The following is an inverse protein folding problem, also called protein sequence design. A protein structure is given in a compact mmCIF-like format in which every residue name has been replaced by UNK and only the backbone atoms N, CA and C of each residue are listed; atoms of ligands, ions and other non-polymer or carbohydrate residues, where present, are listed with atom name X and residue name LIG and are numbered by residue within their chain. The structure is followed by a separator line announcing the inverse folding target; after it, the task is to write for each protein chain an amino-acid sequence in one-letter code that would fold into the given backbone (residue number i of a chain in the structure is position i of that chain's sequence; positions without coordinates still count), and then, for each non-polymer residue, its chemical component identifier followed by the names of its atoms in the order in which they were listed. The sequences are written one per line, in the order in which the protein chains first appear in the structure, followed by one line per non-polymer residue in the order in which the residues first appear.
data_IF_795583706621
#
_entry.id   IF_795583706621
#
_cell.length_a   1.000
_cell.length_b   1.000
_cell.length_c   1.000
_cell.angle_alpha   90.00
_cell.angle_beta   90.00
_cell.angle_gamma   90.00
#
_symmetry.space_group_name_H-M   'P 1'
#
loop_
_entity.id
_entity.type
_entity.pdbx_description
1 polymer ?
#
# COMPACT_ATOMS: atom_id res chain seq x y z
N UNK A 1 60.17 -63.63 -7.17
CA UNK A 1 58.99 -63.22 -6.90
C UNK A 1 57.64 -62.50 -8.17
N UNK A 2 56.50 -63.51 -8.27
CA UNK A 2 56.00 -62.85 -9.39
C UNK A 2 55.29 -61.77 -8.52
N UNK A 3 56.09 -60.13 -8.93
CA UNK A 3 54.93 -59.41 -8.53
C UNK A 3 53.74 -59.32 -9.75
N UNK A 4 52.38 -59.67 -9.19
CA UNK A 4 51.07 -59.43 -9.81
C UNK A 4 51.00 -57.94 -10.23
N UNK A 5 50.89 -58.21 -11.40
CA UNK A 5 50.68 -57.06 -12.21
C UNK A 5 49.34 -55.72 -11.93
N UNK A 6 49.61 -55.13 -10.48
CA UNK A 6 48.68 -54.21 -10.49
C UNK A 6 48.42 -53.10 -11.07
N UNK A 7 47.09 -52.60 -12.13
CA UNK A 7 46.85 -52.07 -12.94
C UNK A 7 47.28 -50.56 -12.53
N UNK A 8 47.88 -49.39 -13.35
CA UNK A 8 48.02 -47.96 -13.12
C UNK A 8 46.89 -47.05 -12.42
N UNK A 9 46.55 -46.74 -11.35
CA UNK A 9 46.08 -45.67 -10.87
C UNK A 9 45.79 -44.88 -11.44
N UNK A 10 44.74 -44.20 -12.05
CA UNK A 10 44.62 -43.10 -13.06
C UNK A 10 44.88 -43.39 -14.45
N UNK A 11 44.27 -43.11 -15.46
CA UNK A 11 44.14 -42.88 -16.51
C UNK A 11 43.61 -40.54 -16.58
N UNK A 12 44.46 -40.15 -17.44
CA UNK A 12 44.40 -38.90 -17.64
C UNK A 12 43.01 -38.40 -17.84
N UNK A 13 42.00 -39.62 -18.76
CA UNK A 13 40.64 -39.74 -18.97
C UNK A 13 39.88 -39.32 -17.71
N UNK A 14 40.27 -40.41 -16.75
CA UNK A 14 39.49 -40.43 -15.33
C UNK A 14 39.26 -39.40 -14.29
N UNK A 15 41.09 -38.49 -14.87
CA UNK A 15 40.54 -37.00 -14.07
C UNK A 15 39.81 -36.07 -14.96
N UNK A 16 39.99 -36.15 -16.10
CA UNK A 16 39.33 -35.18 -16.95
C UNK A 16 37.62 -35.51 -16.54
N UNK A 17 37.12 -36.60 -16.90
CA UNK A 17 35.54 -37.28 -16.28
C UNK A 17 35.44 -37.09 -14.52
N UNK A 18 36.32 -36.44 -13.88
CA UNK A 18 36.02 -36.31 -12.44
C UNK A 18 35.76 -34.84 -12.39
N UNK A 19 36.59 -33.76 -13.42
CA UNK A 19 36.65 -32.17 -13.60
C UNK A 19 35.18 -31.91 -13.87
N UNK A 20 35.01 -32.48 -15.20
CA UNK A 20 33.55 -32.44 -15.62
C UNK A 20 32.72 -32.55 -15.29
N UNK A 21 32.32 -33.78 -13.91
CA UNK A 21 31.37 -34.23 -13.22
C UNK A 21 31.73 -32.90 -12.22
N UNK A 22 32.86 -32.99 -11.36
CA UNK A 22 33.13 -31.85 -10.44
C UNK A 22 32.47 -30.07 -10.92
N UNK A 23 32.78 -30.01 -11.94
CA UNK A 23 32.38 -28.59 -12.70
C UNK A 23 30.61 -28.94 -12.67
N UNK A 24 29.78 -29.83 -13.12
CA UNK A 24 28.37 -29.46 -13.43
C UNK A 24 27.57 -29.26 -11.96
N UNK A 25 28.50 -30.40 -11.26
CA UNK A 25 27.94 -30.15 -9.28
C UNK A 25 27.86 -29.15 -9.34
N UNK A 26 28.99 -28.11 -9.57
CA UNK A 26 29.43 -26.86 -8.72
C UNK A 26 28.16 -25.78 -9.65
N UNK A 27 28.14 -25.99 -11.01
CA UNK A 27 26.69 -25.20 -11.40
C UNK A 27 25.38 -25.21 -11.10
N UNK A 28 24.98 -26.66 -10.55
CA UNK A 28 23.96 -26.93 -10.00
C UNK A 28 23.60 -26.47 -8.65
N UNK A 29 24.97 -25.99 -7.96
CA UNK A 29 24.86 -25.51 -6.86
C UNK A 29 24.52 -24.03 -6.74
N UNK A 30 25.23 -23.35 -7.76
CA UNK A 30 25.14 -22.02 -8.01
C UNK A 30 23.77 -21.75 -8.43
N UNK A 31 22.99 -22.34 -9.29
CA UNK A 31 21.90 -22.46 -9.60
C UNK A 31 20.56 -22.66 -8.45
N UNK A 32 20.93 -23.72 -7.75
CA UNK A 32 20.45 -24.11 -6.46
C UNK A 32 20.31 -22.26 -5.93
N UNK A 33 21.53 -22.18 -5.18
CA UNK A 33 21.12 -20.68 -4.53
C UNK A 33 21.00 -19.74 -4.76
N UNK A 34 21.25 -19.18 -6.44
CA UNK A 34 20.41 -17.93 -7.06
C UNK A 34 19.01 -18.62 -7.18
N UNK A 35 18.62 -19.43 -7.12
CA UNK A 35 16.96 -19.93 -7.31
C UNK A 35 16.23 -19.75 -5.87
N UNK A 36 17.39 -19.99 -5.15
CA UNK A 36 16.86 -19.79 -3.69
C UNK A 36 16.50 -18.52 -2.56
N UNK A 37 17.84 -17.83 -3.32
CA UNK A 37 17.79 -15.99 -3.35
C UNK A 37 16.76 -15.37 -3.86
N UNK A 38 16.30 -15.37 -4.91
CA UNK A 38 14.89 -15.24 -5.74
C UNK A 38 13.32 -15.68 -4.48
N UNK A 39 13.87 -16.65 -4.57
CA UNK A 39 12.60 -16.95 -3.63
C UNK A 39 12.35 -16.24 -2.33
N UNK A 40 13.24 -16.31 -1.55
CA UNK A 40 13.53 -15.29 -0.34
C UNK A 40 13.32 -13.69 -1.07
N UNK A 41 13.97 -13.13 -1.90
CA UNK A 41 13.47 -11.74 -2.10
C UNK A 41 12.32 -11.55 -2.40
N UNK A 42 11.44 -12.73 -2.68
CA UNK A 42 10.36 -12.41 -3.33
C UNK A 42 8.93 -12.36 -1.98
N UNK A 43 9.58 -13.33 -1.31
CA UNK A 43 9.35 -13.68 0.21
C UNK A 43 8.94 -12.58 0.83
N UNK A 44 10.03 -11.77 1.20
CA UNK A 44 10.80 -10.89 1.69
C UNK A 44 9.51 -9.68 1.69
N UNK A 45 9.31 -9.27 0.33
CA UNK A 45 9.71 -8.13 -0.55
C UNK A 45 7.63 -8.03 -0.25
N UNK A 46 6.93 -9.30 -0.90
CA UNK A 46 5.59 -9.58 -0.54
C UNK A 46 5.03 -8.84 1.18
N UNK A 47 6.02 -9.82 1.61
CA UNK A 47 5.75 -9.62 3.43
C UNK A 47 5.71 -8.28 3.76
N UNK A 48 6.67 -7.58 3.24
CA UNK A 48 6.62 -6.19 3.61
C UNK A 48 5.54 -5.07 2.80
N UNK A 49 4.94 -5.53 1.50
CA UNK A 49 4.38 -4.71 0.84
C UNK A 49 2.97 -5.24 1.67
N UNK A 50 2.48 -6.36 1.93
CA UNK A 50 1.26 -6.67 2.68
C UNK A 50 1.13 -5.86 4.11
N UNK A 51 2.73 -5.84 4.44
CA UNK A 51 2.33 -5.09 5.95
C UNK A 51 2.51 -3.06 5.09
N UNK A 52 3.52 -2.64 4.68
CA UNK A 52 2.66 -1.95 4.25
C UNK A 52 0.98 -1.47 3.72
N UNK A 53 0.85 -1.53 2.62
CA UNK A 53 -0.74 -1.97 2.44
C UNK A 53 -1.70 -1.74 3.27
N UNK A 54 -1.40 -2.84 4.82
CA UNK A 54 -1.97 -2.28 5.91
C UNK A 54 -1.67 -0.94 6.87
N UNK A 55 -0.72 -0.51 6.65
CA UNK A 55 -0.19 0.63 7.53
C UNK A 55 -1.11 1.25 6.67
N UNK A 56 -1.19 1.69 5.19
CA UNK A 56 -1.59 3.17 4.45
C UNK A 56 -3.45 2.06 4.55
N UNK A 57 -3.62 1.33 4.27
CA UNK A 57 -5.01 1.50 4.38
C UNK A 57 -6.01 2.12 5.84
N UNK A 58 -4.81 1.49 7.32
CA UNK A 58 -5.54 2.02 8.58
C UNK A 58 -5.32 3.70 8.31
N UNK A 59 -4.02 4.56 7.78
CA UNK A 59 -3.79 5.37 7.81
C UNK A 59 -5.03 6.36 7.07
N UNK A 60 -5.43 6.09 5.63
CA UNK A 60 -6.35 6.28 5.16
C UNK A 60 -7.88 6.62 5.98
N UNK A 61 -8.28 5.95 7.09
CA UNK A 61 -9.17 4.66 7.36
C UNK A 61 -9.03 6.59 8.78
N UNK A 62 -7.72 6.29 8.99
CA UNK A 62 -7.89 8.02 10.24
C UNK A 62 -7.85 9.22 9.92
N UNK A 63 -7.66 9.71 8.67
CA UNK A 63 -7.81 10.63 7.62
C UNK A 63 -9.19 11.24 7.78
N UNK A 64 -10.00 9.89 6.97
CA UNK A 64 -11.34 10.08 6.70
C UNK A 64 -12.10 10.64 7.73
N UNK A 65 -11.70 9.82 8.98
CA UNK A 65 -12.26 10.32 10.39
C UNK A 65 -12.12 11.20 10.78
N UNK A 66 -10.56 12.07 10.82
CA UNK A 66 -10.60 13.08 11.44
C UNK A 66 -11.09 13.80 10.25
N UNK A 67 -11.23 13.81 8.98
CA UNK A 67 -12.04 14.87 7.94
C UNK A 67 -13.26 15.51 8.07
N UNK A 68 -13.93 13.99 8.84
CA UNK A 68 -15.32 14.11 9.07
C UNK A 68 -15.80 14.74 10.45
N UNK A 69 -14.62 14.45 11.41
CA UNK A 69 -14.94 15.08 12.41
C UNK A 69 -14.64 16.98 12.30
N UNK A 70 -13.65 17.35 11.53
CA UNK A 70 -13.56 18.35 11.48
C UNK A 70 -14.68 19.00 10.81
N UNK A 71 -15.89 18.49 9.76
CA UNK A 71 -16.37 18.98 9.13
C UNK A 71 -17.74 19.58 10.28
N UNK A 72 -18.16 17.93 11.15
CA UNK A 72 -18.87 18.17 11.95
C UNK A 72 -18.87 18.64 12.83
N UNK A 73 -17.39 19.14 13.60
CA UNK A 73 -17.15 20.40 14.55
C UNK A 73 -17.57 21.71 14.15
N UNK A 74 -17.10 22.11 12.52
CA UNK A 74 -17.14 22.75 11.91
C UNK A 74 -18.97 23.85 11.87
N UNK A 75 -19.46 22.37 11.02
CA UNK A 75 -20.68 22.80 11.53
C UNK A 75 -21.78 22.91 12.18
N UNK A 76 -20.99 22.02 13.63
CA UNK A 76 -21.53 22.93 15.28
C UNK A 76 -21.76 23.96 15.60
N UNK A 77 -20.46 24.32 14.74
CA UNK A 77 -20.14 25.95 15.40
C UNK A 77 -20.60 27.08 14.49
N UNK A 78 -20.77 26.88 13.40
CA UNK A 78 -21.39 27.74 12.52
C UNK A 78 -22.69 27.67 11.60
N UNK A 79 -23.85 28.09 12.49
CA UNK A 79 -24.81 28.16 12.23
C UNK A 79 -25.43 28.83 11.06
N UNK A 80 -25.15 28.45 9.71
CA UNK A 80 -25.25 30.06 8.87
C UNK A 80 -26.48 31.02 9.00
N UNK A 81 -27.60 30.20 9.62
CA UNK A 81 -28.93 31.36 9.39
C UNK A 81 -28.78 32.19 10.62
N UNK A 82 -27.93 31.71 11.33
CA UNK A 82 -27.41 32.47 12.82
C UNK A 82 -26.67 33.64 12.28
N UNK A 83 -25.32 33.31 11.58
CA UNK A 83 -24.53 34.25 11.04
C UNK A 83 -24.77 34.87 9.60
N UNK A 84 -25.71 34.79 9.20
CA UNK A 84 -26.70 35.21 7.93
C UNK A 84 -28.12 35.27 8.18
N UNK A 85 -27.97 36.25 9.25
CA UNK A 85 -29.97 36.51 9.49
C UNK A 85 -30.08 36.66 8.35
N UNK A 86 -31.46 36.05 7.54
CA UNK A 86 -32.68 36.47 6.74
C UNK A 86 -33.10 37.39 6.99
N UNK A 87 -33.69 38.47 6.59
CA UNK A 87 -34.36 39.26 6.78
C UNK A 87 -35.29 39.34 5.64
N UNK A 88 -36.54 38.85 6.03
CA UNK A 88 -37.77 38.42 4.97
C UNK A 88 -38.44 39.89 4.25
N UNK A 89 -38.44 40.28 2.79
CA UNK A 89 -38.97 41.70 2.47
C UNK A 89 -40.34 42.10 2.92
N UNK A 90 -41.59 41.36 3.43
CA UNK A 90 -42.09 41.15 4.32
C UNK A 90 -42.43 41.76 5.79
N UNK A 91 -41.22 41.87 6.35
CA UNK A 91 -41.02 42.43 7.57
C UNK A 91 -40.91 44.10 7.56
N UNK A 92 -40.94 44.21 6.84
CA UNK A 92 -40.42 45.59 6.27
C UNK A 92 -41.64 46.49 6.21
N UNK A 93 -42.41 45.27 5.43
CA UNK A 93 -44.27 46.16 5.16
C UNK A 93 -45.04 46.24 6.07
N UNK A 94 -45.78 47.49 6.41
CA UNK A 94 -47.06 48.09 7.15
C UNK A 94 -47.86 46.98 7.70
N UNK A 95 -48.27 47.08 8.62
CA UNK A 95 -49.62 45.82 9.23
C UNK A 95 -50.87 46.21 8.04
N UNK A 96 -51.18 44.64 7.37
CA UNK A 96 -52.09 44.98 6.58
C UNK A 96 -53.18 45.72 7.13
N UNK A 97 -53.35 45.76 7.83
CA UNK A 97 -54.33 46.82 8.53
C UNK A 97 -54.47 48.28 8.21
N UNK A 98 -53.45 49.00 8.21
CA UNK A 98 -52.81 50.07 7.29
C UNK A 98 -53.49 50.34 6.62
N UNK A 99 -53.38 49.48 5.11
CA UNK A 99 -53.24 49.41 3.98
C UNK A 99 -54.74 49.89 3.74
N UNK A 100 -55.89 49.84 4.54
CA UNK A 100 -57.33 50.28 4.84
C UNK A 100 -57.52 51.54 4.81
N UNK A 101 -56.82 52.18 5.16
CA UNK A 101 -56.41 53.37 5.88
C UNK A 101 -55.69 53.97 4.16
N UNK A 102 -54.85 53.48 3.20
CA UNK A 102 -54.68 54.27 2.13
C UNK A 102 -55.27 54.61 1.07
N UNK A 103 -55.63 56.03 0.52
CA UNK A 103 -56.12 55.95 -0.24
C UNK A 103 -55.50 55.79 -1.58
N UNK A 104 -55.72 55.49 -2.90
CA UNK A 104 -54.78 55.60 -3.89
C UNK A 104 -55.67 56.54 -4.35
N UNK A 105 -54.53 58.05 -4.75
CA UNK A 105 -55.00 58.78 -5.33
C UNK A 105 -54.57 59.01 -7.12
#
# INVERSE_FOLDING_TARGET
MNFNKIAPFGKEDTAKELQDHAAKTQDTLVDAVENAEVAEIKRAVFRALTRLRAATIKEFDTIARLETQAIDAYNDAHHYRAENPLAHLHEDEAPVETDKLKSFH
#
